data_IF_474419222265
#
_entry.id   IF_474419222265
#
_cell.length_a   1.000
_cell.length_b   1.000
_cell.length_c   1.000
_cell.angle_alpha   90.00
_cell.angle_beta   90.00
_cell.angle_gamma   90.00
#
_symmetry.space_group_name_H-M   'P 1'
#
loop_
_entity.id
_entity.type
_entity.pdbx_description
1 polymer ?
#
# COMPACT_ATOMS: atom_id res chain seq x y z
N UNK A 1 20.76 -48.46 -21.24
CA UNK A 1 20.50 -47.49 -22.48
C UNK A 1 19.28 -47.16 -21.91
N UNK A 2 19.10 -46.25 -21.35
CA UNK A 2 17.57 -45.19 -20.89
C UNK A 2 18.28 -43.92 -21.13
N UNK A 3 18.22 -42.82 -21.91
CA UNK A 3 18.60 -41.40 -21.84
C UNK A 3 17.15 -40.55 -21.24
N UNK A 4 17.90 -39.95 -19.82
CA UNK A 4 17.53 -38.47 -19.67
C UNK A 4 15.86 -38.02 -20.00
N UNK A 5 15.48 -37.90 -19.41
CA UNK A 5 14.08 -36.77 -19.30
C UNK A 5 14.15 -36.16 -17.37
N UNK A 6 15.10 -35.77 -17.19
CA UNK A 6 14.83 -34.48 -16.21
C UNK A 6 13.54 -33.46 -16.55
N UNK A 7 12.62 -33.19 -16.11
CA UNK A 7 12.16 -31.97 -17.20
C UNK A 7 12.59 -30.76 -16.93
N UNK A 8 12.94 -29.84 -17.67
CA UNK A 8 13.37 -28.22 -17.84
C UNK A 8 12.96 -27.71 -16.68
N UNK A 9 13.26 -26.97 -15.80
CA UNK A 9 13.14 -26.74 -14.92
C UNK A 9 13.00 -25.31 -15.41
N UNK A 10 11.22 -24.80 -15.03
CA UNK A 10 11.44 -23.38 -15.81
C UNK A 10 11.94 -22.42 -14.94
N UNK A 11 12.97 -21.49 -15.23
CA UNK A 11 13.02 -20.11 -14.82
C UNK A 11 12.29 -19.52 -14.52
N UNK A 12 12.11 -19.35 -12.71
CA UNK A 12 11.03 -18.70 -12.36
C UNK A 12 11.63 -17.20 -12.60
N UNK A 13 10.67 -16.31 -12.84
CA UNK A 13 11.24 -14.62 -13.20
C UNK A 13 11.70 -13.73 -11.91
N UNK A 14 12.24 -13.99 -11.28
CA UNK A 14 12.31 -13.22 -9.79
C UNK A 14 12.34 -12.30 -9.71
N UNK A 15 12.54 -11.25 -10.87
CA UNK A 15 12.55 -10.12 -10.73
C UNK A 15 11.29 -9.24 -10.95
N UNK A 16 10.37 -10.20 -11.60
CA UNK A 16 8.63 -9.41 -11.94
C UNK A 16 7.84 -10.23 -10.50
N UNK A 17 8.69 -11.46 -9.91
CA UNK A 17 8.14 -11.87 -8.62
C UNK A 17 8.43 -10.88 -7.45
N UNK A 18 9.57 -10.31 -7.61
CA UNK A 18 9.80 -9.31 -6.17
C UNK A 18 9.01 -7.67 -6.56
N UNK A 19 8.53 -7.43 -7.95
CA UNK A 19 8.10 -6.24 -7.78
C UNK A 19 6.62 -6.35 -7.69
N UNK A 20 5.88 -7.87 -8.33
CA UNK A 20 4.53 -7.97 -7.81
C UNK A 20 4.56 -7.80 -6.40
N UNK A 21 3.12 -7.65 -5.52
CA UNK A 21 3.07 -7.98 -4.33
C UNK A 21 2.18 -9.39 -4.56
N UNK A 22 2.43 -10.23 -3.74
CA UNK A 22 1.64 -11.30 -4.38
C UNK A 22 -0.22 -12.03 -4.27
N UNK A 23 -0.59 -10.72 -3.94
CA UNK A 23 -1.91 -10.17 -4.33
C UNK A 23 -2.56 -10.36 -5.44
N UNK A 24 -1.28 -9.95 -6.36
CA UNK A 24 -1.63 -9.27 -8.06
C UNK A 24 -1.99 -10.17 -8.94
N UNK A 25 -2.17 -11.51 -8.69
CA UNK A 25 -1.86 -12.84 -9.91
C UNK A 25 -3.45 -13.20 -9.52
N UNK A 26 -4.37 -12.95 -7.97
CA UNK A 26 -5.60 -13.39 -7.97
C UNK A 26 -6.58 -12.83 -7.99
N UNK A 27 -6.89 -11.49 -9.04
CA UNK A 27 -7.48 -10.88 -9.33
C UNK A 27 -8.79 -11.92 -9.97
N UNK A 28 -8.75 -12.76 -10.20
CA UNK A 28 -9.63 -13.84 -11.04
C UNK A 28 -10.54 -14.91 -9.83
N UNK A 29 -9.57 -14.83 -8.67
CA UNK A 29 -10.35 -16.12 -7.71
C UNK A 29 -11.01 -15.74 -6.38
N UNK A 30 -10.75 -14.79 -6.06
CA UNK A 30 -11.89 -14.11 -4.98
C UNK A 30 -12.93 -13.42 -4.77
N UNK A 31 -13.99 -14.27 -4.19
CA UNK A 31 -15.33 -13.54 -4.90
C UNK A 31 -15.48 -12.35 -4.02
N UNK A 32 -15.89 -11.38 -5.31
CA UNK A 32 -16.39 -9.68 -5.36
C UNK A 32 -16.97 -9.40 -3.91
N UNK A 33 -16.75 -8.81 -2.74
CA UNK A 33 -16.71 -8.15 -1.45
C UNK A 33 -17.83 -7.24 -1.84
N UNK A 34 -18.86 -8.26 -0.99
CA UNK A 34 -20.31 -7.79 -1.34
C UNK A 34 -20.22 -6.38 -0.45
N UNK A 35 -20.08 -5.11 -1.25
CA UNK A 35 -20.41 -3.56 -0.33
C UNK A 35 -21.73 -3.43 -0.29
N UNK A 36 -21.93 -3.50 1.04
CA UNK A 36 -23.70 -2.73 1.37
C UNK A 36 -23.90 -1.65 0.25
N UNK A 37 -25.39 -1.92 0.22
CA UNK A 37 -25.96 -1.36 -0.85
C UNK A 37 -26.17 0.26 -0.33
N UNK A 38 -25.82 1.18 -1.28
CA UNK A 38 -25.38 2.81 -0.79
C UNK A 38 -24.07 3.25 -0.27
N UNK A 39 -22.72 2.59 0.22
CA UNK A 39 -21.25 2.53 0.19
C UNK A 39 -21.03 3.55 -0.49
N UNK A 40 -20.17 4.77 -0.82
CA UNK A 40 -19.27 5.17 -1.18
C UNK A 40 -18.25 5.25 -1.36
N UNK A 41 -17.60 5.19 -2.80
CA UNK A 41 -16.22 4.46 -2.89
C UNK A 41 -15.20 6.63 -2.87
N UNK A 42 -14.41 6.56 -2.55
CA UNK A 42 -13.40 7.74 -2.89
C UNK A 42 -11.90 7.03 -2.68
N UNK A 43 -11.04 8.06 -3.25
CA UNK A 43 -9.80 8.04 -3.60
C UNK A 43 -8.98 8.40 -2.88
N UNK A 44 -8.10 7.27 -2.14
CA UNK A 44 -7.10 7.52 -0.77
C UNK A 44 -5.75 7.92 -1.46
N UNK A 45 -5.49 9.19 -1.00
CA UNK A 45 -4.10 9.37 -1.53
C UNK A 45 -2.77 8.79 -0.58
N UNK A 46 -2.84 8.70 0.81
CA UNK A 46 -2.02 7.45 2.03
C UNK A 46 -2.93 7.51 3.14
N UNK A 47 -2.35 6.31 3.85
CA UNK A 47 -2.39 6.20 5.14
C UNK A 47 -1.37 6.98 6.03
N UNK A 48 -1.59 7.67 6.47
CA UNK A 48 -1.07 8.19 7.77
C UNK A 48 -0.85 7.86 9.15
N UNK A 49 -1.70 7.31 9.56
CA UNK A 49 -1.76 6.21 11.00
C UNK A 49 -2.45 5.56 11.62
N UNK A 50 -2.05 4.09 11.94
CA UNK A 50 -2.99 3.62 12.70
C UNK A 50 -2.94 3.22 14.28
N UNK A 51 -4.13 2.99 14.51
CA UNK A 51 -5.14 2.92 16.17
C UNK A 51 -5.52 1.66 15.80
N UNK A 52 -5.41 0.38 16.88
CA UNK A 52 -5.34 -0.73 17.55
C UNK A 52 -7.04 -0.54 18.47
N UNK A 53 -8.13 -1.28 17.96
CA UNK A 53 -9.47 -1.17 18.55
C UNK A 53 -9.22 -1.90 19.81
N UNK A 54 -9.94 -2.06 20.99
CA UNK A 54 -10.69 -3.11 21.62
C UNK A 54 -10.79 -4.59 21.49
N UNK A 55 -11.23 -4.45 20.58
CA UNK A 55 -11.83 -5.90 19.23
C UNK A 55 -10.31 -6.83 18.13
N UNK A 56 -9.47 -6.19 18.87
CA UNK A 56 -7.89 -6.36 17.80
C UNK A 56 -7.94 -6.13 16.82
N UNK A 57 -8.96 -5.10 16.30
CA UNK A 57 -8.96 -4.64 14.85
C UNK A 57 -8.13 -3.73 14.81
N UNK A 58 -8.08 -3.05 13.20
CA UNK A 58 -7.15 -1.53 12.94
C UNK A 58 -8.31 -0.64 12.62
N UNK A 59 -7.88 0.62 13.12
CA UNK A 59 -8.53 1.60 11.71
C UNK A 59 -6.87 2.17 11.45
N UNK A 60 -7.27 2.95 10.32
CA UNK A 60 -6.34 3.71 9.50
C UNK A 60 -6.62 5.42 9.44
N UNK A 61 -5.52 6.40 10.01
CA UNK A 61 -6.58 7.65 9.20
C UNK A 61 -5.79 7.95 8.00
N UNK A 62 -7.16 8.08 7.21
CA UNK A 62 -6.56 8.01 5.70
C UNK A 62 -6.33 9.78 5.32
N UNK A 63 -6.21 9.60 3.98
CA UNK A 63 -5.46 11.34 3.52
C UNK A 63 -6.57 10.98 2.33
N UNK A 64 -7.34 12.01 2.36
CA UNK A 64 -8.01 11.46 0.92
C UNK A 64 -7.65 12.19 -0.11
N UNK A 65 -7.85 12.18 -0.87
CA UNK A 65 -6.85 12.75 -2.38
C UNK A 65 -7.91 13.48 -2.38
N UNK A 66 -7.08 14.86 -3.12
CA UNK A 66 -7.38 16.08 -3.25
C UNK A 66 -8.28 16.87 -2.38
N UNK A 67 -8.62 16.28 -1.20
CA UNK A 67 -8.87 16.66 0.04
C UNK A 67 -7.71 17.43 1.41
N UNK A 68 -8.25 18.90 2.10
CA UNK A 68 -7.25 19.27 2.72
C UNK A 68 -6.79 17.62 4.21
N UNK A 69 -5.93 18.16 4.77
CA UNK A 69 -5.63 16.99 5.85
C UNK A 69 -6.29 17.29 6.61
N UNK A 70 -7.37 17.73 7.38
CA UNK A 70 -8.40 18.62 8.28
C UNK A 70 -9.59 17.82 7.76
N UNK A 71 -9.54 16.26 6.55
CA UNK A 71 -10.66 15.99 6.67
C UNK A 71 -10.19 14.76 6.65
N UNK A 72 -8.96 14.66 6.80
CA UNK A 72 -8.77 12.98 7.08
C UNK A 72 -10.08 12.58 8.33
N UNK A 73 -10.30 11.20 7.83
CA UNK A 73 -11.10 10.39 8.85
C UNK A 73 -10.40 9.16 9.24
N UNK A 74 -10.79 8.32 10.12
CA UNK A 74 -10.64 7.11 10.84
C UNK A 74 -11.30 5.94 10.16
N UNK A 75 -10.71 5.33 9.03
CA UNK A 75 -11.51 4.49 8.66
C UNK A 75 -11.27 2.64 8.90
N UNK A 76 -12.33 1.84 9.05
CA UNK A 76 -11.43 -0.01 9.56
C UNK A 76 -10.72 -0.36 8.42
N UNK A 77 -10.36 -1.20 8.94
CA UNK A 77 -9.46 -1.24 7.53
C UNK A 77 -10.43 -2.69 6.98
N UNK A 78 -11.30 -3.28 7.43
CA UNK A 78 -12.22 -3.34 6.58
C UNK A 78 -12.89 -2.48 5.46
N UNK A 79 -12.96 -1.13 5.46
CA UNK A 79 -12.98 -0.44 4.76
C UNK A 79 -11.79 -0.54 2.93
N UNK A 80 -10.67 -0.78 3.68
CA UNK A 80 -9.22 -0.41 2.50
C UNK A 80 -9.06 -1.53 1.94
N UNK A 81 -8.16 -1.38 1.08
CA UNK A 81 -7.62 -2.08 -0.01
C UNK A 81 -6.28 -2.58 0.88
N UNK A 82 -6.08 -4.01 0.54
CA UNK A 82 -5.22 -4.63 1.53
C UNK A 82 -4.11 -4.26 1.01
N UNK A 83 -4.08 -3.77 -0.15
CA UNK A 83 -2.70 -2.96 -0.80
C UNK A 83 -1.95 -1.80 -0.43
N UNK A 84 -3.37 -1.05 0.34
CA UNK A 84 -2.91 0.14 0.39
C UNK A 84 -2.19 0.05 2.10
N UNK A 85 -3.28 -1.20 2.63
CA UNK A 85 -2.77 -1.30 3.76
C UNK A 85 -1.34 -1.97 3.93
N UNK A 86 -1.09 -2.88 3.15
CA UNK A 86 0.85 -3.29 3.06
C UNK A 86 1.64 -1.89 2.38
N UNK A 87 1.33 -1.31 1.75
CA UNK A 87 2.04 -0.26 1.41
C UNK A 87 2.26 0.94 2.13
N UNK A 88 1.21 0.81 3.38
CA UNK A 88 1.62 1.43 4.98
C UNK A 88 2.38 1.02 5.54
N UNK A 89 2.33 -0.35 5.54
CA UNK A 89 3.22 -0.86 6.75
C UNK A 89 4.68 -0.91 6.14
N UNK A 90 4.56 -1.46 4.43
CA UNK A 90 6.14 -1.74 4.23
C UNK A 90 6.33 -0.71 2.96
N UNK A 91 6.32 0.54 3.59
CA UNK A 91 6.65 1.50 2.34
C UNK A 91 7.80 1.60 1.63
N UNK A 92 7.58 1.67 -0.54
CA UNK A 92 8.48 1.35 -0.88
C UNK A 92 9.27 2.82 -1.08
N UNK A 93 10.36 2.77 -0.25
CA UNK A 93 11.12 3.98 0.00
C UNK A 93 11.86 4.23 -1.69
N UNK A 94 11.62 5.32 -2.30
CA UNK A 94 12.44 5.56 -3.52
C UNK A 94 13.75 6.53 -3.16
N UNK A 95 14.63 6.14 -4.29
CA UNK A 95 15.54 7.31 -3.86
C UNK A 95 14.82 8.78 -3.77
N UNK A 96 14.37 8.90 -4.81
CA UNK A 96 13.68 10.65 -5.51
C UNK A 96 12.98 10.85 -4.19
N UNK A 97 12.06 9.94 -3.38
CA UNK A 97 10.85 10.26 -2.34
C UNK A 97 12.22 10.52 -0.95
N UNK A 98 13.30 9.81 -0.73
CA UNK A 98 14.38 10.59 0.03
C UNK A 98 15.18 11.91 -0.09
N UNK A 99 15.00 12.46 -1.60
CA UNK A 99 16.03 12.88 -2.07
C UNK A 99 14.99 14.25 -1.49
N UNK A 100 13.75 13.92 -2.02
CA UNK A 100 12.50 15.29 -2.45
C UNK A 100 12.43 15.30 -0.71
N UNK A 101 12.15 14.79 0.27
CA UNK A 101 11.67 14.83 1.52
C UNK A 101 13.28 15.43 2.42
N UNK A 102 14.53 15.43 2.01
CA UNK A 102 15.70 16.03 2.61
C UNK A 102 15.75 17.63 1.94
N UNK A 103 15.30 17.61 0.62
CA UNK A 103 15.47 18.99 0.21
C UNK A 103 14.42 19.77 0.66
N UNK A 104 13.24 19.27 0.99
CA UNK A 104 11.83 19.91 1.66
C UNK A 104 12.09 20.25 3.21
N UNK A 105 13.05 19.01 3.86
CA UNK A 105 13.77 19.26 5.37
C UNK A 105 14.30 20.55 5.46
N UNK A 106 15.53 20.22 4.62
CA UNK A 106 16.13 21.21 4.67
C UNK A 106 15.92 22.88 4.34
N UNK A 107 15.22 23.20 2.78
CA UNK A 107 14.37 24.12 3.25
C UNK A 107 13.45 24.76 4.25
N UNK A 108 12.89 23.84 4.86
CA UNK A 108 12.31 24.27 6.31
C UNK A 108 13.18 24.70 7.29
N UNK A 109 14.58 24.05 7.90
CA UNK A 109 15.37 24.85 8.04
C UNK A 109 16.16 25.88 7.70
N UNK A 110 16.02 26.28 6.75
CA UNK A 110 16.61 27.32 5.95
C UNK A 110 15.36 28.63 6.07
N UNK A 111 14.57 28.06 6.47
CA UNK A 111 13.28 29.03 6.28
C UNK A 111 13.33 30.07 7.65
N UNK A 112 13.79 28.92 8.88
CA UNK A 112 13.25 29.05 10.65
C UNK A 112 14.71 30.21 10.69
N UNK A 113 15.89 29.86 9.90
CA UNK A 113 17.12 30.72 10.02
C UNK A 113 17.36 32.02 9.23
N UNK A 114 16.37 32.35 8.55
CA UNK A 114 16.38 33.36 7.53
C UNK A 114 15.46 35.12 8.67
#
# INVERSE_FOLDING_TARGET
MERSRFPRRNRVDYKALNVLSTVDLEVHLKGRRKFKSGSKVYFVERLISRRRLKNEDFEYLVKWKDWPLWTSTWEPSAHLNEHLIRAYSNPTVTVERLQSASVAFLEGILSILK
#
